data_IF_374112681212
#
_entry.id   IF_374112681212
#
_cell.length_a   1.000
_cell.length_b   1.000
_cell.length_c   1.000
_cell.angle_alpha   90.00
_cell.angle_beta   90.00
_cell.angle_gamma   90.00
#
_symmetry.space_group_name_H-M   'P 1'
#
loop_
_entity.id
_entity.type
_entity.pdbx_description
1 polymer ?
#
# COMPACT_ATOMS: atom_id res chain seq x y z
N UNK A 1 -18.97 7.55 -9.38
CA UNK A 1 -17.87 6.69 -10.48
C UNK A 1 -17.43 6.14 -9.32
N UNK A 2 -16.66 4.40 -9.13
CA UNK A 2 -16.16 3.70 -8.21
C UNK A 2 -15.00 4.31 -7.90
N UNK A 3 -13.80 5.09 -7.18
CA UNK A 3 -12.96 5.35 -6.81
C UNK A 3 -12.21 3.93 -6.25
N UNK A 4 -11.13 3.81 -7.55
CA UNK A 4 -10.31 2.17 -7.08
C UNK A 4 -8.85 2.43 -6.34
N UNK A 5 -8.66 2.30 -5.58
CA UNK A 5 -7.37 2.28 -4.72
C UNK A 5 -6.51 1.24 -5.35
N UNK A 6 -5.03 2.17 -5.67
CA UNK A 6 -4.13 0.94 -6.30
C UNK A 6 -3.55 0.36 -5.21
N UNK A 7 -2.93 -0.75 -4.74
CA UNK A 7 -2.07 -1.23 -4.09
C UNK A 7 -1.01 -1.90 -4.65
N UNK A 8 -0.06 -1.87 -4.09
CA UNK A 8 1.35 -3.16 -4.23
C UNK A 8 2.11 -3.16 -2.70
N UNK A 9 1.78 -4.50 -3.02
CA UNK A 9 2.14 -5.29 -1.47
C UNK A 9 3.09 -6.13 -1.50
N UNK A 10 4.52 -6.34 -0.69
CA UNK A 10 5.12 -6.89 -0.84
C UNK A 10 6.05 -7.41 0.39
N UNK A 11 5.53 -9.15 0.81
CA UNK A 11 5.44 -9.76 2.00
C UNK A 11 6.98 -10.11 1.81
N UNK A 12 7.37 -10.09 2.89
CA UNK A 12 8.84 -10.42 3.47
C UNK A 12 8.56 -11.55 4.71
N UNK A 13 9.89 -12.87 4.89
CA UNK A 13 10.19 -14.11 5.55
C UNK A 13 10.41 -14.96 5.38
N UNK A 14 10.33 -16.28 5.95
CA UNK A 14 10.64 -17.40 5.11
C UNK A 14 10.10 -17.90 4.04
N UNK A 15 11.29 -17.98 2.82
CA UNK A 15 10.92 -18.51 1.58
C UNK A 15 9.44 -19.30 1.45
N UNK A 16 9.39 -20.00 1.92
CA UNK A 16 8.41 -21.42 1.88
C UNK A 16 6.92 -20.98 2.60
N UNK A 17 7.26 -19.53 3.22
CA UNK A 17 6.16 -18.92 3.83
C UNK A 17 5.47 -18.28 2.36
N UNK A 18 5.96 -16.86 1.29
CA UNK A 18 6.25 -16.50 0.46
C UNK A 18 5.53 -17.20 -0.60
N UNK A 19 6.29 -18.17 -0.80
CA UNK A 19 5.53 -19.43 -1.60
C UNK A 19 4.24 -20.22 -1.52
N UNK A 20 3.78 -19.93 -0.23
CA UNK A 20 2.52 -20.74 -0.07
C UNK A 20 1.72 -19.02 -0.39
N UNK A 21 2.64 -17.33 0.22
CA UNK A 21 1.60 -16.66 -0.22
C UNK A 21 1.45 -16.67 -1.58
N UNK A 22 2.07 -16.60 -2.72
CA UNK A 22 2.04 -16.61 -4.25
C UNK A 22 0.96 -17.57 -4.59
N UNK A 23 0.97 -18.60 -3.81
CA UNK A 23 0.08 -20.04 -4.63
C UNK A 23 -1.20 -19.46 -4.08
N UNK A 24 -1.74 -18.88 -2.99
CA UNK A 24 -2.83 -18.12 -2.51
C UNK A 24 -3.29 -17.29 -3.44
N UNK A 25 -2.34 -16.13 -3.66
CA UNK A 25 -2.88 -14.83 -4.88
C UNK A 25 -3.23 -15.65 -6.28
N UNK A 26 -2.27 -16.90 -6.64
CA UNK A 26 -2.41 -17.30 -7.98
C UNK A 26 -3.90 -17.62 -7.98
N UNK A 27 -4.39 -18.87 -6.81
CA UNK A 27 -5.87 -19.16 -6.48
C UNK A 27 -6.83 -18.08 -7.06
N UNK A 28 -6.49 -17.10 -5.66
CA UNK A 28 -7.67 -15.71 -6.23
C UNK A 28 -7.40 -15.36 -7.38
N UNK A 29 -6.63 -15.15 -8.65
CA UNK A 29 -6.89 -14.92 -9.42
C UNK A 29 -7.39 -15.68 -10.84
N UNK A 30 -7.13 -17.02 -9.94
CA UNK A 30 -8.04 -17.66 -10.78
C UNK A 30 -9.89 -17.38 -10.81
N UNK A 31 -9.63 -17.60 -9.81
CA UNK A 31 -11.41 -17.43 -8.93
C UNK A 31 -11.84 -16.19 -9.74
N UNK A 32 -10.97 -14.83 -9.28
CA UNK A 32 -11.66 -13.54 -9.89
C UNK A 32 -11.69 -13.57 -10.97
N UNK A 33 -11.26 -14.43 -12.20
CA UNK A 33 -11.30 -14.17 -13.35
C UNK A 33 -13.12 -15.44 -13.77
N UNK A 34 -12.76 -15.98 -12.82
CA UNK A 34 -14.14 -17.46 -13.34
C UNK A 34 -15.33 -16.94 -12.58
N UNK A 35 -15.23 -15.82 -11.36
CA UNK A 35 -16.21 -15.41 -10.72
C UNK A 35 -17.03 -13.84 -11.22
N UNK A 36 -16.07 -12.99 -12.03
CA UNK A 36 -15.89 -11.93 -12.60
C UNK A 36 -16.64 -11.26 -10.76
N UNK A 37 -15.39 -11.28 -9.94
CA UNK A 37 -15.77 -10.61 -8.56
C UNK A 37 -14.72 -10.36 -7.80
N UNK A 38 -14.06 -9.75 -6.89
CA UNK A 38 -13.06 -9.71 -6.16
C UNK A 38 -13.33 -10.55 -4.99
N UNK A 39 -12.24 -11.02 -4.51
CA UNK A 39 -11.60 -12.32 -3.85
C UNK A 39 -11.43 -11.85 -2.34
N UNK A 40 -11.54 -12.87 -1.47
CA UNK A 40 -10.89 -13.08 0.01
C UNK A 40 -10.06 -14.29 0.16
N UNK A 41 -9.14 -14.54 0.88
CA UNK A 41 -8.98 -15.67 1.22
C UNK A 41 -9.61 -16.37 2.29
N UNK A 42 -10.20 -17.68 2.65
CA UNK A 42 -10.85 -18.35 3.18
C UNK A 42 -10.88 -17.72 4.44
N UNK A 43 -10.04 -17.88 4.89
CA UNK A 43 -9.37 -17.35 6.29
C UNK A 43 -9.75 -15.92 6.85
N UNK A 44 -9.54 -15.35 5.92
CA UNK A 44 -10.57 -13.73 5.95
C UNK A 44 -11.83 -13.44 5.94
N UNK A 45 -12.06 -12.93 6.91
CA UNK A 45 -13.96 -12.72 7.13
C UNK A 45 -14.60 -11.82 6.11
N UNK A 46 -15.78 -12.35 5.36
CA UNK A 46 -15.83 -10.96 4.41
C UNK A 46 -17.35 -9.88 4.89
N UNK A 47 -17.13 -9.81 6.32
CA UNK A 47 -17.69 -8.98 7.00
C UNK A 47 -17.41 -7.80 7.03
N UNK A 48 -16.09 -7.41 6.48
CA UNK A 48 -15.50 -6.26 6.17
C UNK A 48 -15.14 -5.70 5.05
N UNK A 49 -15.67 -5.87 4.13
CA UNK A 49 -15.04 -5.95 2.44
C UNK A 49 -13.25 -5.92 2.59
N UNK A 50 -13.30 -4.90 1.60
CA UNK A 50 -11.51 -5.47 1.81
C UNK A 50 -11.03 -6.35 0.91
N UNK A 51 -12.20 -6.82 -0.66
CA UNK A 51 -12.06 -7.88 -1.30
C UNK A 51 -11.11 -7.00 -2.82
N UNK A 52 -10.01 -7.72 -3.01
CA UNK A 52 -8.90 -7.52 -4.02
C UNK A 52 -9.32 -7.75 -5.47
N UNK A 53 -8.97 -7.25 -6.10
CA UNK A 53 -9.66 -6.48 -7.45
C UNK A 53 -8.47 -6.70 -8.77
N UNK A 54 -8.58 -6.97 -9.77
CA UNK A 54 -7.75 -6.60 -10.67
C UNK A 54 -6.25 -7.17 -10.18
N UNK A 55 -6.16 -8.48 -9.48
CA UNK A 55 -5.14 -8.87 -9.36
C UNK A 55 -3.69 -9.20 -10.13
N UNK A 56 -2.91 -8.40 -10.16
CA UNK A 56 -1.62 -8.43 -10.94
C UNK A 56 -0.04 -8.96 -10.30
N UNK A 57 0.59 -10.48 -10.72
CA UNK A 57 1.30 -11.03 -10.26
C UNK A 57 2.43 -10.85 -11.54
N UNK A 58 3.62 -10.76 -11.44
CA UNK A 58 4.73 -11.10 -12.31
C UNK A 58 5.64 -12.52 -11.69
N UNK A 59 5.21 -13.38 -12.42
CA UNK A 59 6.08 -14.56 -12.07
C UNK A 59 7.38 -14.97 -12.37
N UNK A 60 7.93 -13.56 -12.34
CA UNK A 60 9.34 -13.31 -11.98
C UNK A 60 9.57 -13.28 -10.84
N UNK A 61 8.66 -12.23 -10.40
CA UNK A 61 9.08 -11.65 -8.81
C UNK A 61 8.32 -12.54 -8.03
N UNK A 62 8.43 -13.17 -7.15
CA UNK A 62 7.88 -13.75 -5.57
C UNK A 62 7.85 -12.81 -4.82
N UNK A 63 6.51 -12.73 -4.09
CA UNK A 63 6.20 -11.84 -3.12
C UNK A 63 5.96 -10.58 -3.00
N UNK A 64 5.90 -10.01 -4.66
CA UNK A 64 5.57 -8.77 -4.77
C UNK A 64 3.69 -8.90 -5.25
N UNK A 65 2.87 -8.48 -5.22
CA UNK A 65 1.59 -8.11 -5.45
C UNK A 65 0.88 -6.97 -5.89
N UNK A 66 0.07 -6.47 -6.92
CA UNK A 66 -0.52 -6.15 -7.44
C UNK A 66 -2.01 -5.79 -7.93
N UNK A 67 -3.00 -4.80 -7.21
CA UNK A 67 -4.66 -5.54 -6.86
C UNK A 67 -5.39 -3.75 -6.61
N UNK A 68 -5.64 -3.84 -6.70
CA UNK A 68 -7.47 -2.98 -6.71
C UNK A 68 -8.14 -3.08 -5.54
N UNK A 69 -8.78 -2.00 -4.55
CA UNK A 69 -9.53 -2.08 -3.30
C UNK A 69 -10.57 -1.08 -4.19
N UNK A 70 -11.85 -0.63 -3.86
CA UNK A 70 -12.67 0.26 -3.80
C UNK A 70 -12.35 1.52 -2.61
N UNK A 71 -12.47 1.80 -2.53
CA UNK A 71 -12.32 3.73 -1.83
C UNK A 71 -10.83 3.74 -0.87
N UNK A 72 -10.63 2.88 -0.49
CA UNK A 72 -9.66 2.54 0.33
C UNK A 72 -8.47 1.48 0.18
N UNK A 73 -7.17 1.30 0.70
CA UNK A 73 -6.64 0.34 0.98
C UNK A 73 -7.37 -0.83 2.00
N UNK A 74 -7.44 -2.15 1.85
CA UNK A 74 -7.24 -3.14 2.75
C UNK A 74 -6.73 -3.57 3.74
N UNK A 75 -6.04 -2.83 4.24
CA UNK A 75 -4.33 -2.93 5.41
C UNK A 75 -4.96 -4.12 6.32
N UNK A 76 -6.56 -4.16 7.13
CA UNK A 76 -6.69 -5.19 7.78
C UNK A 76 -6.77 -6.60 7.33
N UNK A 77 -6.89 -6.73 6.08
CA UNK A 77 -7.19 -7.83 5.07
C UNK A 77 -5.60 -8.35 4.98
N UNK A 78 -4.91 -7.74 4.49
CA UNK A 78 -3.05 -7.82 4.45
C UNK A 78 -2.35 -8.27 5.39
N UNK A 79 -2.85 -7.86 6.92
CA UNK A 79 -2.22 -7.73 8.18
C UNK A 79 -2.98 -9.51 8.56
N UNK A 80 -3.99 -9.76 7.93
CA UNK A 80 -4.53 -11.22 8.46
C UNK A 80 -3.78 -12.46 7.61
N UNK A 81 -3.34 -11.41 6.59
CA UNK A 81 -2.52 -12.68 5.64
C UNK A 81 -1.10 -12.57 6.23
N UNK A 82 -0.17 -11.72 6.54
CA UNK A 82 0.65 -11.51 6.78
C UNK A 82 1.21 -12.35 8.76
N UNK A 83 0.09 -12.05 9.18
CA UNK A 83 -0.35 -13.08 10.35
C UNK A 83 -0.45 -14.47 10.10
N UNK A 84 -1.13 -15.00 9.09
CA UNK A 84 -1.82 -16.40 9.00
C UNK A 84 -0.52 -16.84 8.51
N UNK A 85 0.46 -15.78 7.90
CA UNK A 85 2.12 -16.98 7.25
C UNK A 85 3.21 -16.85 8.22
N UNK A 86 2.82 -16.00 9.01
CA UNK A 86 3.86 -15.42 9.89
C UNK A 86 5.19 -14.30 9.38
N UNK A 87 4.73 -13.55 8.37
CA UNK A 87 5.64 -13.00 7.51
C UNK A 87 5.49 -11.14 8.09
N UNK A 88 6.23 -10.30 7.56
CA UNK A 88 5.89 -9.04 7.12
C UNK A 88 5.37 -8.50 6.29
N UNK A 89 4.93 -7.12 5.98
CA UNK A 89 4.93 -7.28 4.70
C UNK A 89 5.44 -5.35 4.92
N UNK A 90 5.20 -5.01 3.78
CA UNK A 90 5.23 -3.27 2.91
C UNK A 90 3.75 -3.34 2.08
N UNK A 91 2.88 -1.84 2.27
CA UNK A 91 2.43 -2.21 1.23
C UNK A 91 1.61 -0.92 0.67
N UNK A 92 2.33 -0.32 -0.46
CA UNK A 92 1.94 0.80 -0.71
C UNK A 92 0.53 1.16 -1.38
N UNK A 93 -0.13 2.06 -1.04
CA UNK A 93 -1.74 2.50 -1.55
C UNK A 93 -1.84 3.75 -1.93
N UNK A 94 -2.42 3.78 -3.14
CA UNK A 94 -2.80 5.20 -4.03
C UNK A 94 -4.24 5.57 -4.08
N UNK A 95 -4.89 6.24 -4.11
CA UNK A 95 -6.56 6.95 -4.45
C UNK A 95 -6.36 8.30 -4.20
N UNK A 96 -6.29 9.07 -5.61
CA UNK A 96 -5.93 9.90 -6.40
C UNK A 96 -7.53 10.89 -6.20
N UNK A 97 -8.56 10.12 -6.35
CA UNK A 97 -9.83 10.96 -6.48
C UNK A 97 -10.40 10.90 -5.04
N UNK A 98 -9.57 10.70 -3.60
CA UNK A 98 -9.84 11.16 -2.43
C UNK A 98 -8.62 11.64 -1.65
N UNK A 99 -7.47 11.82 -2.19
CA UNK A 99 -6.30 12.21 -2.22
C UNK A 99 -5.73 11.08 -1.23
N UNK A 100 -5.89 10.07 -0.90
CA UNK A 100 -5.26 9.12 -0.35
C UNK A 100 -3.58 8.40 -1.28
N UNK A 101 -2.89 8.35 -0.17
CA UNK A 101 -1.91 8.12 -0.65
C UNK A 101 -0.75 7.53 0.55
N UNK A 102 -0.50 6.45 1.03
CA UNK A 102 0.67 5.72 1.58
C UNK A 102 1.27 4.71 2.42
N UNK A 103 1.54 4.33 3.26
CA UNK A 103 2.29 3.16 3.11
C UNK A 103 2.18 2.67 4.16
N UNK A 104 1.53 1.53 4.69
CA UNK A 104 1.61 0.09 5.85
C UNK A 104 2.43 -0.49 5.52
N UNK A 105 3.03 -1.04 6.70
CA UNK A 105 3.83 -1.55 7.40
C UNK A 105 3.77 -2.34 8.19
N UNK A 106 4.04 -3.50 8.46
CA UNK A 106 4.09 -4.69 9.92
C UNK A 106 5.16 -5.50 9.80
N UNK A 107 6.08 -5.27 10.72
CA UNK A 107 7.19 -6.06 11.41
C UNK A 107 7.02 -6.64 12.82
N UNK A 108 7.16 -7.83 13.27
CA UNK A 108 7.46 -8.32 14.57
C UNK A 108 5.48 -7.91 15.33
N UNK A 109 4.81 -7.66 13.80
CA UNK A 109 3.32 -7.60 14.43
C UNK A 109 3.40 -6.47 14.88
N UNK A 110 3.77 -5.51 14.82
CA UNK A 110 3.40 -4.01 15.31
C UNK A 110 2.85 -3.47 12.91
N UNK A 111 1.52 -2.90 13.56
CA UNK A 111 1.43 -2.49 12.35
C UNK A 111 1.56 -0.71 12.23
N UNK A 112 2.11 -0.28 11.54
CA UNK A 112 1.91 1.32 11.10
C UNK A 112 1.87 1.57 9.99
N UNK A 113 0.82 2.68 9.84
CA UNK A 113 0.64 3.11 8.81
C UNK A 113 0.67 4.68 8.87
N UNK A 114 1.18 5.12 7.48
CA UNK A 114 1.91 6.12 7.38
C UNK A 114 1.14 6.76 6.23
N UNK A 115 0.32 7.91 5.62
CA UNK A 115 -0.08 8.56 5.12
C UNK A 115 -0.14 9.88 4.73
N UNK A 116 -0.07 10.56 3.46
CA UNK A 116 -0.66 12.18 3.65
C UNK A 116 -1.81 12.51 3.44
N UNK A 117 -1.81 13.45 4.17
CA UNK A 117 -2.93 14.61 3.96
C UNK A 117 -3.15 15.82 3.54
N UNK A 118 -4.41 16.19 3.62
CA UNK A 118 -4.61 16.74 2.28
C UNK A 118 -4.01 18.13 2.18
N UNK A 119 -3.51 18.18 3.23
CA UNK A 119 -2.47 19.37 3.45
C UNK A 119 -0.85 19.23 2.69
N UNK A 120 -0.66 17.93 2.40
CA UNK A 120 0.49 16.99 1.45
C UNK A 120 0.31 17.72 0.11
N UNK A 121 -1.09 17.24 -0.29
CA UNK A 121 -1.55 17.60 -1.65
C UNK A 121 -1.63 18.76 -2.12
N UNK A 122 -2.06 19.78 -1.43
CA UNK A 122 -1.93 21.17 -1.17
C UNK A 122 -0.21 21.65 -2.07
N UNK A 123 1.03 20.92 -1.91
CA UNK A 123 2.02 21.50 -1.81
C UNK A 123 2.39 21.57 -3.29
N UNK A 124 1.96 21.15 -4.13
CA UNK A 124 2.04 21.16 -5.44
C UNK A 124 0.55 21.61 -6.28
N UNK A 125 0.87 22.03 -7.50
CA UNK A 125 0.36 21.95 -8.66
C UNK A 125 0.05 21.76 -9.92
N UNK A 126 -0.84 21.51 -10.71
CA UNK A 126 -0.85 21.17 -12.07
C UNK A 126 -1.00 22.06 -12.99
N UNK A 127 -0.09 22.27 -13.96
CA UNK A 127 -0.05 23.49 -14.81
C UNK A 127 -0.60 22.95 -16.35
N UNK A 128 -1.82 23.55 -16.44
CA UNK A 128 -2.65 22.93 -17.75
C UNK A 128 -1.55 23.65 -19.30
N UNK A 129 -1.10 24.68 -18.79
CA UNK A 129 -0.55 25.33 -20.43
C UNK A 129 0.91 24.05 -20.57
N UNK A 130 1.28 23.84 -19.76
CA UNK A 130 2.75 22.75 -20.28
C UNK A 130 2.47 21.25 -19.93
N UNK A 131 1.37 21.19 -19.15
CA UNK A 131 0.67 19.45 -18.89
C UNK A 131 1.88 18.37 -18.01
N UNK A 132 2.35 19.66 -17.03
CA UNK A 132 3.17 18.88 -15.67
C UNK A 132 2.62 19.84 -14.54
N UNK A 133 3.25 18.77 -13.44
CA UNK A 133 2.81 19.06 -11.97
C UNK A 133 4.31 20.02 -11.89
N UNK A 134 4.02 21.23 -11.08
CA UNK A 134 4.89 21.99 -10.53
C UNK A 134 5.39 22.11 -8.96
N UNK A 135 6.44 21.29 -8.40
CA UNK A 135 6.69 21.41 -6.80
C UNK A 135 8.37 21.98 -6.84
N UNK A 136 8.03 22.80 -5.23
CA UNK A 136 9.46 22.34 -5.11
C UNK A 136 10.34 23.60 -6.42
N UNK A 137 9.68 24.11 -7.33
CA UNK A 137 10.69 24.70 -8.30
C UNK A 137 11.34 24.01 -9.40
N UNK A 138 10.49 22.56 -9.08
CA UNK A 138 10.87 21.94 -10.58
C UNK A 138 9.86 21.29 -11.10
N UNK A 139 9.73 21.02 -12.37
CA UNK A 139 8.70 20.45 -13.09
C UNK A 139 8.77 19.20 -13.30
N UNK A 140 6.91 18.05 -12.83
CA UNK A 140 7.03 16.58 -13.07
C UNK A 140 6.42 16.32 -14.12
N UNK A 141 6.35 15.22 -15.00
CA UNK A 141 5.82 14.79 -16.16
C UNK A 141 4.62 13.66 -15.22
N UNK A 142 4.85 13.89 -13.82
CA UNK A 142 3.57 12.61 -12.93
C UNK A 142 3.86 13.27 -11.49
N UNK A 143 2.40 13.19 -10.82
CA UNK A 143 2.20 13.46 -9.19
C UNK A 143 2.93 12.55 -8.63
N UNK A 144 2.91 11.20 -9.40
CA UNK A 144 3.49 9.84 -8.50
C UNK A 144 4.72 9.90 -7.84
N UNK A 145 5.40 10.69 -8.61
CA UNK A 145 7.22 11.26 -7.92
C UNK A 145 7.15 12.20 -7.19
N UNK A 146 6.43 12.95 -6.69
CA UNK A 146 6.08 14.04 -5.94
C UNK A 146 5.45 13.56 -4.90
N UNK A 147 4.48 12.69 -4.68
CA UNK A 147 3.65 11.64 -3.97
C UNK A 147 4.74 11.08 -3.13
N UNK A 148 5.47 10.54 -3.97
CA UNK A 148 6.62 9.62 -3.13
C UNK A 148 7.64 10.29 -2.60
N UNK A 149 8.05 11.23 -2.80
CA UNK A 149 9.30 12.07 -2.03
C UNK A 149 8.52 12.95 -0.46
N UNK A 150 6.86 13.22 -0.85
CA UNK A 150 6.52 13.54 0.63
C UNK A 150 6.17 12.36 1.55
N UNK A 151 5.83 11.68 0.74
CA UNK A 151 5.21 10.31 1.89
C UNK A 151 6.58 9.61 2.63
N UNK A 152 7.46 9.78 1.86
CA UNK A 152 9.07 9.11 2.02
C UNK A 152 9.64 10.11 2.99
N UNK A 153 9.30 11.61 3.06
CA UNK A 153 9.57 12.78 4.20
C UNK A 153 9.26 12.57 5.43
N UNK A 154 7.68 12.13 5.24
CA UNK A 154 6.90 11.87 6.58
C UNK A 154 7.13 10.63 7.02
N UNK A 155 7.57 9.70 6.57
CA UNK A 155 8.05 8.54 7.31
C UNK A 155 9.63 8.71 7.67
N UNK A 156 10.49 9.23 7.05
CA UNK A 156 11.48 9.33 8.02
C UNK A 156 11.17 10.31 9.25
N UNK A 157 10.51 11.67 9.03
CA UNK A 157 10.13 12.39 10.23
C UNK A 157 9.34 11.77 10.94
N UNK A 158 8.55 10.64 10.69
CA UNK A 158 8.07 9.83 12.17
C UNK A 158 9.15 8.96 12.54
N UNK A 159 9.83 8.49 12.11
CA UNK A 159 11.11 8.22 12.87
C UNK A 159 12.41 8.50 13.66
N UNK A 160 12.50 9.52 12.97
CA UNK A 160 12.94 10.76 14.13
C UNK A 160 12.64 11.43 15.40
N UNK A 161 11.42 11.67 15.28
CA UNK A 161 10.39 12.05 16.36
C UNK A 161 11.07 11.04 17.29
N UNK A 162 10.36 9.66 17.15
CA UNK A 162 10.22 8.54 17.90
C UNK A 162 11.80 8.44 18.66
N UNK A 163 12.72 8.26 17.93
CA UNK A 163 14.28 8.24 18.57
C UNK A 163 14.45 9.15 19.20
N UNK A 164 14.30 10.89 19.50
CA UNK A 164 14.35 11.68 19.90
C UNK A 164 13.75 11.25 21.30
N UNK A 165 12.16 11.14 21.11
CA UNK A 165 11.91 10.97 22.66
C UNK A 165 11.90 9.19 23.07
N UNK A 166 12.38 8.29 22.57
CA UNK A 166 13.11 8.11 23.33
C UNK A 166 14.50 7.65 24.45
N UNK A 167 15.23 8.50 23.65
CA UNK A 167 16.70 9.42 24.34
C UNK A 167 16.16 9.99 25.20
N UNK A 168 15.04 10.89 25.36
CA UNK A 168 14.70 11.78 26.31
C UNK A 168 14.19 11.01 27.84
N UNK A 169 13.68 9.93 27.35
CA UNK A 169 13.66 8.69 28.55
C UNK A 169 14.37 8.04 29.39
N UNK A 170 15.24 7.83 28.39
CA UNK A 170 16.54 6.95 28.79
C UNK A 170 17.34 8.04 30.08
N UNK A 171 17.29 9.54 29.96
CA UNK A 171 18.15 9.83 30.37
C UNK A 171 17.85 10.36 32.01
#
# INVERSE_FOLDING_TARGET
MTNWCSNTVVFEGKPEAIEQIQQLFKSMVEKEQKEECGQLPEFVSEHNGGYFFEIYQNDDVTGIFQYETKWSPNIVEVQKIAEHYNVNFTQDYLELGNCVCGRATSADKLLTDVFLEYEDFEQFEFDEETDTYHFEGEDYDSEYEILETLLERKIENQFTNTNIQNDEIIR
#
